data_IF_238605736605
#
_entry.id   IF_238605736605
#
_cell.length_a   1.000
_cell.length_b   1.000
_cell.length_c   1.000
_cell.angle_alpha   90.00
_cell.angle_beta   90.00
_cell.angle_gamma   90.00
#
_symmetry.space_group_name_H-M   'P 1'
#
loop_
_entity.id
_entity.type
_entity.pdbx_description
1 polymer ?
#
# COMPACT_ATOMS: atom_id res chain seq x y z
N UNK A 1 23.64 -7.15 -1.71
CA UNK A 1 22.39 -6.72 -1.42
C UNK A 1 21.98 -5.04 -2.04
N UNK A 2 20.49 -5.01 -2.50
CA UNK A 2 20.40 -3.55 -2.85
C UNK A 2 21.31 -2.54 -1.62
N UNK A 3 22.08 -1.11 -2.42
CA UNK A 3 22.64 -0.29 -1.48
C UNK A 3 21.39 0.07 -1.12
N UNK A 4 21.76 0.13 0.30
CA UNK A 4 20.56 0.57 1.74
C UNK A 4 20.02 2.43 1.10
N UNK A 5 19.03 2.81 1.38
CA UNK A 5 18.79 3.90 0.87
C UNK A 5 18.48 4.60 2.44
N UNK A 6 18.60 5.96 2.85
CA UNK A 6 18.00 6.70 3.99
C UNK A 6 16.64 6.23 4.25
N UNK A 7 16.09 6.66 5.75
CA UNK A 7 14.86 6.68 6.03
C UNK A 7 14.19 7.63 5.41
N UNK A 8 14.70 8.84 5.79
CA UNK A 8 14.06 10.03 4.56
C UNK A 8 13.91 10.00 3.28
N UNK A 9 14.97 9.83 2.96
CA UNK A 9 14.90 9.61 1.15
C UNK A 9 14.17 8.01 0.96
N UNK A 10 13.57 7.02 1.73
CA UNK A 10 12.47 6.69 1.99
C UNK A 10 11.12 6.95 1.99
N UNK A 11 11.07 7.61 2.84
CA UNK A 11 9.82 8.11 3.07
C UNK A 11 9.74 9.33 1.54
N UNK A 12 10.53 10.39 1.28
CA UNK A 12 10.30 11.35 0.31
C UNK A 12 9.70 10.73 -0.75
N UNK A 13 10.82 9.35 -1.51
CA UNK A 13 10.27 8.99 -2.97
C UNK A 13 9.43 8.08 -2.59
N UNK A 14 8.83 7.19 -1.62
CA UNK A 14 8.09 6.03 -1.78
C UNK A 14 6.70 6.69 -2.34
N UNK A 15 6.43 6.00 -3.03
CA UNK A 15 5.26 6.36 -4.30
C UNK A 15 4.24 5.39 -4.96
N UNK A 16 2.97 5.19 -4.89
CA UNK A 16 2.31 4.20 -5.58
C UNK A 16 2.60 3.74 -7.03
N UNK A 17 3.47 2.35 -7.12
CA UNK A 17 3.73 1.87 -7.73
C UNK A 17 3.11 0.90 -8.39
N UNK A 18 2.64 1.42 -10.26
CA UNK A 18 1.47 0.41 -10.77
C UNK A 18 1.93 -0.37 -11.83
N UNK A 19 2.86 -0.02 -12.27
CA UNK A 19 3.76 -0.92 -13.50
C UNK A 19 4.92 -1.64 -13.38
N UNK A 20 4.29 -3.09 -13.07
CA UNK A 20 5.75 -3.82 -12.67
C UNK A 20 6.25 -4.48 -13.86
N UNK A 21 7.22 -5.42 -13.89
CA UNK A 21 8.11 -6.08 -14.41
C UNK A 21 7.56 -7.76 -14.27
N UNK A 22 7.45 -7.93 -15.02
CA UNK A 22 7.01 -9.75 -14.81
C UNK A 22 8.28 -10.62 -14.47
N UNK A 23 9.06 -9.89 -14.19
CA UNK A 23 10.71 -10.74 -13.15
C UNK A 23 9.83 -11.51 -11.72
N UNK A 24 10.51 -12.22 -11.36
CA UNK A 24 9.93 -12.82 -10.04
C UNK A 24 10.96 -12.42 -8.77
N UNK A 25 9.97 -11.64 -8.05
CA UNK A 25 10.62 -11.30 -6.47
C UNK A 25 10.68 -12.27 -5.88
N UNK A 26 12.38 -12.51 -5.15
CA UNK A 26 13.31 -13.40 -4.51
C UNK A 26 12.69 -13.30 -3.26
N UNK A 27 12.35 -14.45 -2.44
CA UNK A 27 11.75 -14.92 -0.86
C UNK A 27 12.67 -14.05 -0.40
N UNK A 28 14.09 -13.99 -0.14
CA UNK A 28 14.36 -13.09 0.61
C UNK A 28 14.32 -11.59 0.61
N UNK A 29 13.98 -10.83 -0.23
CA UNK A 29 12.79 -9.40 -0.14
C UNK A 29 11.52 -9.83 0.37
N UNK A 30 10.79 -10.59 0.10
CA UNK A 30 9.34 -10.94 0.67
C UNK A 30 9.50 -10.74 1.51
N UNK A 31 10.58 -11.65 2.51
CA UNK A 31 10.98 -11.95 3.69
C UNK A 31 11.12 -10.58 4.46
N UNK A 32 12.16 -9.74 4.23
CA UNK A 32 12.54 -8.40 4.89
C UNK A 32 11.31 -7.54 4.98
N UNK A 33 10.62 -7.60 3.68
CA UNK A 33 8.71 -6.31 3.87
C UNK A 33 8.30 -7.18 4.96
N UNK A 34 8.40 -8.74 5.39
CA UNK A 34 7.63 -9.29 6.04
C UNK A 34 7.79 -8.93 7.34
N UNK A 35 9.14 -8.75 7.91
CA UNK A 35 10.43 -8.43 8.79
C UNK A 35 9.56 -6.89 9.23
N UNK A 36 9.81 -5.98 7.78
CA UNK A 36 9.71 -4.78 8.48
C UNK A 36 8.03 -4.42 8.86
N UNK A 37 7.00 -5.44 8.42
CA UNK A 37 5.52 -5.07 8.29
C UNK A 37 5.68 -5.06 10.04
N UNK A 38 5.91 -6.33 10.55
CA UNK A 38 5.91 -7.18 11.95
C UNK A 38 6.98 -5.91 13.21
N UNK A 39 7.37 -4.77 12.48
CA UNK A 39 8.17 -3.99 13.79
C UNK A 39 7.08 -2.95 13.82
N UNK A 40 6.06 -2.79 13.19
CA UNK A 40 5.21 -1.67 13.71
C UNK A 40 4.25 -1.58 15.24
N UNK A 41 4.05 -1.02 15.49
CA UNK A 41 2.80 -0.93 16.77
C UNK A 41 1.65 -1.47 16.60
N UNK A 42 0.99 -1.75 17.33
CA UNK A 42 0.01 -2.57 17.34
C UNK A 42 -0.83 -2.06 18.86
N UNK A 43 -2.25 -1.93 18.58
CA UNK A 43 -2.99 -1.84 20.13
C UNK A 43 -2.87 -2.55 21.04
N UNK A 44 -2.45 -2.20 22.16
CA UNK A 44 -2.37 -3.13 23.13
C UNK A 44 -1.42 -4.14 22.86
N UNK A 45 -0.48 -4.59 21.75
CA UNK A 45 0.66 -5.07 22.04
C UNK A 45 -0.11 -6.39 21.17
N UNK A 46 -1.52 -6.39 20.72
CA UNK A 46 -2.11 -7.59 20.15
C UNK A 46 -1.43 -8.19 18.87
N UNK A 47 -1.19 -7.56 18.09
CA UNK A 47 -0.25 -7.83 16.80
C UNK A 47 -1.23 -9.08 15.97
N UNK A 48 -2.62 -8.57 15.60
CA UNK A 48 -3.73 -9.18 15.13
C UNK A 48 -3.24 -9.06 13.95
N UNK A 49 -2.50 -8.85 13.07
CA UNK A 49 -2.18 -8.74 11.71
C UNK A 49 -1.69 -10.32 10.98
N UNK A 50 -2.43 -10.03 10.11
CA UNK A 50 -1.73 -11.35 9.11
C UNK A 50 -1.31 -11.04 7.63
N UNK A 51 -0.45 -11.35 6.97
CA UNK A 51 -0.01 -11.26 5.73
C UNK A 51 -0.05 -12.95 5.11
N UNK A 52 -0.98 -12.88 3.82
CA UNK A 52 -0.97 -13.82 3.00
C UNK A 52 -0.28 -13.35 1.44
N UNK A 53 0.96 -14.05 1.52
CA UNK A 53 1.88 -13.85 0.33
C UNK A 53 1.52 -14.32 -1.17
N UNK A 54 0.57 -14.18 -1.55
CA UNK A 54 -0.16 -14.45 -3.25
C UNK A 54 1.31 -14.82 -4.26
N UNK A 55 1.72 -16.34 -4.61
CA UNK A 55 2.72 -16.01 -5.83
C UNK A 55 1.93 -17.12 -6.57
N UNK A 56 1.23 -17.83 -6.64
CA UNK A 56 0.71 -18.89 -7.42
C UNK A 56 -0.06 -17.80 -8.58
N UNK A 57 -0.04 -18.16 -10.14
CA UNK A 57 -0.32 -17.68 -11.01
C UNK A 57 -1.45 -17.93 -11.05
N UNK A 58 -2.25 -18.90 -11.06
CA UNK A 58 -3.79 -19.33 -10.99
C UNK A 58 -4.72 -18.30 -10.21
N UNK A 59 -3.99 -18.26 -8.89
CA UNK A 59 -4.56 -17.49 -7.86
C UNK A 59 -4.72 -15.82 -7.98
N UNK A 60 -3.63 -15.46 -8.62
CA UNK A 60 -3.19 -14.06 -8.30
C UNK A 60 -4.23 -13.53 -9.94
N UNK A 61 -4.21 -14.35 -10.79
CA UNK A 61 -5.17 -14.21 -12.46
C UNK A 61 -6.89 -14.63 -11.67
N UNK A 62 -7.20 -15.33 -10.65
CA UNK A 62 -8.47 -15.50 -9.87
C UNK A 62 -8.94 -14.62 -9.20
N UNK A 63 -8.22 -13.28 -8.93
CA UNK A 63 -7.88 -11.98 -8.01
C UNK A 63 -8.10 -11.12 -8.84
N UNK A 64 -7.38 -10.84 -10.08
CA UNK A 64 -7.11 -10.06 -11.42
C UNK A 64 -8.62 -9.94 -11.71
N UNK A 65 -9.44 -11.15 -12.11
CA UNK A 65 -10.97 -11.90 -12.83
C UNK A 65 -11.78 -11.14 -11.75
N UNK A 66 -11.91 -11.37 -10.57
CA UNK A 66 -12.98 -10.04 -9.87
C UNK A 66 -12.53 -8.59 -9.92
N UNK A 67 -11.10 -8.09 -9.87
CA UNK A 67 -10.63 -6.58 -9.99
C UNK A 67 -11.45 -6.03 -11.37
N UNK A 68 -11.40 -7.48 -12.71
CA UNK A 68 -12.07 -6.65 -13.27
C UNK A 68 -13.44 -6.63 -13.82
N UNK A 69 -14.35 -7.43 -12.77
CA UNK A 69 -15.57 -7.50 -13.16
C UNK A 69 -16.60 -6.50 -12.16
N UNK A 70 -15.56 -5.20 -11.36
CA UNK A 70 -15.75 -4.36 -10.58
C UNK A 70 -16.35 -3.18 -11.63
N UNK A 71 -16.66 -2.49 -11.09
CA UNK A 71 -17.10 -0.99 -11.82
C UNK A 71 -15.79 -0.29 -11.78
N UNK A 72 -15.65 -0.11 -12.96
CA UNK A 72 -14.41 0.82 -13.91
C UNK A 72 -14.46 2.33 -12.64
N UNK A 73 -13.01 2.90 -12.39
CA UNK A 73 -13.15 4.25 -12.31
C UNK A 73 -13.74 5.37 -13.69
N UNK A 74 -14.66 6.10 -13.27
CA UNK A 74 -14.85 6.92 -14.82
C UNK A 74 -14.08 8.21 -14.59
N UNK A 75 -13.83 8.03 -15.80
CA UNK A 75 -11.97 9.03 -16.03
C UNK A 75 -12.45 10.22 -16.57
N UNK A 76 -13.30 11.19 -16.02
CA UNK A 76 -13.76 12.65 -16.28
C UNK A 76 -13.26 13.86 -17.41
N UNK A 77 -14.06 14.24 -17.85
CA UNK A 77 -13.09 15.25 -18.89
C UNK A 77 -12.79 16.64 -17.79
N UNK A 78 -13.14 16.89 -17.26
CA UNK A 78 -13.02 17.87 -16.13
C UNK A 78 -12.00 17.77 -14.64
N UNK A 79 -11.96 16.51 -15.31
CA UNK A 79 -10.20 16.65 -13.78
C UNK A 79 -8.99 16.97 -14.79
N UNK A 80 -8.25 17.35 -13.17
CA UNK A 80 -6.95 17.69 -13.36
C UNK A 80 -5.98 16.50 -14.25
N UNK A 81 -4.77 16.86 -15.12
CA UNK A 81 -4.56 16.13 -15.99
C UNK A 81 -3.38 15.39 -14.85
N UNK A 82 -3.03 15.95 -13.64
CA UNK A 82 -2.92 14.62 -12.49
C UNK A 82 -3.70 13.96 -11.60
N UNK A 83 -4.93 14.28 -11.32
CA UNK A 83 -5.80 13.48 -11.38
C UNK A 83 -6.52 11.88 -12.79
N UNK A 84 -6.36 12.36 -13.63
CA UNK A 84 -6.18 11.93 -14.88
C UNK A 84 -5.38 10.85 -15.08
N UNK A 85 -4.30 11.14 -14.80
CA UNK A 85 -2.90 10.40 -14.50
C UNK A 85 -2.82 9.31 -14.08
N UNK A 86 -3.22 9.39 -12.56
CA UNK A 86 -3.61 8.69 -11.26
C UNK A 86 -4.48 7.51 -11.23
N UNK A 87 -5.67 8.03 -12.25
CA UNK A 87 -6.76 7.06 -12.41
C UNK A 87 -6.61 6.63 -13.53
N UNK A 88 -5.81 6.63 -14.69
CA UNK A 88 -5.81 5.97 -15.51
C UNK A 88 -4.18 4.90 -14.76
N UNK A 89 -3.38 5.01 -14.23
CA UNK A 89 -2.41 4.43 -14.00
C UNK A 89 -3.40 3.29 -12.46
N UNK A 90 -3.97 3.77 -11.75
CA UNK A 90 -4.80 3.11 -11.22
C UNK A 90 -5.93 2.30 -11.62
N UNK A 91 -6.87 1.97 -12.95
CA UNK A 91 -7.33 1.42 -13.89
C UNK A 91 -6.22 0.12 -14.37
N UNK A 92 -5.11 0.99 -15.07
CA UNK A 92 -3.81 -0.15 -15.49
C UNK A 92 -3.86 -1.48 -14.83
N UNK A 93 -3.61 -1.13 -13.36
CA UNK A 93 -3.34 -1.69 -12.04
C UNK A 93 -4.25 -2.70 -12.49
N UNK A 94 -5.58 -2.05 -12.15
CA UNK A 94 -6.78 -3.37 -11.87
C UNK A 94 -7.09 -4.35 -13.04
N UNK A 95 -6.60 -4.10 -14.43
CA UNK A 95 -7.02 -4.57 -15.34
C UNK A 95 -5.73 -5.87 -15.59
N UNK A 96 -4.59 -5.37 -14.71
CA UNK A 96 -3.39 -6.00 -14.92
C UNK A 96 -2.94 -6.81 -13.71
N UNK A 97 -3.56 -6.52 -11.97
CA UNK A 97 -3.14 -7.21 -10.98
C UNK A 97 -2.65 -8.39 -10.87
N UNK A 98 -3.18 -9.56 -12.06
CA UNK A 98 -3.12 -10.61 -12.01
C UNK A 98 -2.00 -11.30 -12.37
N UNK A 99 -1.20 -10.44 -13.21
CA UNK A 99 0.25 -10.05 -13.82
C UNK A 99 1.34 -9.62 -12.79
N UNK A 100 1.10 -9.48 -11.74
CA UNK A 100 2.09 -8.78 -11.15
C UNK A 100 2.68 -9.72 -10.01
N UNK A 101 3.94 -9.87 -10.43
CA UNK A 101 4.94 -11.32 -9.54
C UNK A 101 3.99 -11.94 -7.97
N UNK A 102 4.08 -10.82 -7.39
CA UNK A 102 3.61 -10.97 -5.92
C UNK A 102 2.69 -10.52 -5.47
N UNK A 103 1.14 -11.01 -5.24
CA UNK A 103 0.64 -9.84 -4.15
C UNK A 103 0.66 -10.31 -2.49
N UNK A 104 0.38 -9.41 -1.67
CA UNK A 104 0.29 -9.08 -0.37
C UNK A 104 -0.84 -9.07 0.29
N UNK A 105 -1.97 -9.67 0.20
CA UNK A 105 -3.13 -9.45 1.43
C UNK A 105 -2.78 -9.20 2.99
N UNK A 106 -3.36 -8.18 3.21
CA UNK A 106 -2.69 -7.70 4.67
C UNK A 106 -4.60 -7.75 5.18
N UNK A 107 -4.02 -8.64 6.15
CA UNK A 107 -5.32 -9.04 7.29
C UNK A 107 -5.24 -9.25 9.01
N UNK A 108 -6.59 -8.61 9.01
CA UNK A 108 -6.63 -8.33 10.64
C UNK A 108 -7.75 -9.00 11.53
N UNK A 109 -7.47 -10.09 12.33
CA UNK A 109 -8.58 -10.53 13.17
C UNK A 109 -8.89 -9.58 13.68
N UNK A 110 -10.32 -9.13 14.26
CA UNK A 110 -11.23 -8.36 15.22
C UNK A 110 -11.31 -9.23 16.29
N UNK A 111 -11.00 -8.86 17.23
CA UNK A 111 -11.43 -8.85 18.74
C UNK A 111 -13.01 -9.32 18.71
N UNK A 112 -13.89 -10.65 19.43
CA UNK A 112 -15.15 -10.90 19.37
C UNK A 112 -16.01 -9.41 19.65
N UNK A 113 -16.80 -9.78 18.98
CA UNK A 113 -18.17 -8.07 18.96
C UNK A 113 -17.15 -6.65 18.28
N UNK A 114 -16.09 -6.20 18.02
CA UNK A 114 -16.13 -5.37 17.87
C UNK A 114 -15.56 -5.24 16.29
N UNK A 115 -15.04 -3.95 15.79
CA UNK A 115 -14.48 -3.68 14.57
C UNK A 115 -13.23 -3.78 14.19
N UNK A 116 -12.46 -4.39 13.28
CA UNK A 116 -10.92 -4.94 13.21
C UNK A 116 -10.34 -3.25 12.97
N UNK A 117 -9.32 -3.33 13.61
CA UNK A 117 -8.77 -2.08 14.06
C UNK A 117 -7.47 -1.94 12.79
N UNK A 118 -8.27 -0.91 11.58
CA UNK A 118 -7.29 0.00 11.00
C UNK A 118 -5.96 0.51 11.72
N UNK A 119 -6.09 1.17 12.60
CA UNK A 119 -4.99 2.13 12.82
C UNK A 119 -4.04 0.93 14.00
N UNK A 120 -4.09 -0.79 13.39
CA UNK A 120 -2.67 -1.65 13.89
C UNK A 120 -2.36 -2.20 12.38
N UNK A 121 -3.28 -2.09 11.69
CA UNK A 121 -2.85 -2.95 10.32
C UNK A 121 -2.15 -2.12 9.70
N UNK A 122 -2.51 -0.58 9.17
CA UNK A 122 -2.42 0.34 8.15
C UNK A 122 -0.27 0.70 8.48
N UNK A 123 -0.02 0.97 10.23
CA UNK A 123 1.28 0.95 9.95
C UNK A 123 2.02 0.11 9.50
N UNK A 124 1.59 -1.17 10.01
CA UNK A 124 2.90 -1.94 9.12
C UNK A 124 2.44 -2.36 7.70
N UNK A 125 0.98 -1.95 6.96
CA UNK A 125 1.50 -1.87 5.77
C UNK A 125 2.31 -1.04 5.35
N UNK A 126 2.61 0.41 6.09
CA UNK A 126 3.29 1.45 5.58
C UNK A 126 4.78 1.24 5.44
N UNK A 127 4.86 0.31 6.94
CA UNK A 127 6.48 -0.42 6.29
C UNK A 127 6.92 -0.97 5.35
N UNK A 128 5.85 -2.09 5.01
CA UNK A 128 5.87 -2.58 3.89
C UNK A 128 6.15 -1.78 2.83
N UNK A 129 5.59 -0.58 2.45
CA UNK A 129 5.93 0.08 1.27
C UNK A 129 7.12 0.79 1.55
N UNK A 130 7.72 1.43 2.72
CA UNK A 130 9.10 1.79 2.49
C UNK A 130 9.89 1.00 2.67
N UNK A 131 10.05 -0.18 3.43
CA UNK A 131 10.72 -1.36 3.05
C UNK A 131 10.78 -1.57 1.35
N UNK A 132 9.87 -1.84 0.81
CA UNK A 132 9.51 -1.96 -0.54
C UNK A 132 10.73 -1.17 -1.90
N UNK A 133 10.43 0.29 -0.81
CA UNK A 133 11.22 1.34 -1.82
C UNK A 133 12.76 1.34 -1.54
N UNK A 134 13.33 0.98 -0.19
CA UNK A 134 14.10 0.88 0.63
C UNK A 134 14.72 -0.65 -0.61
N UNK A 135 14.10 -1.59 -0.83
CA UNK A 135 14.76 -2.78 -1.81
C UNK A 135 14.84 -2.36 -3.29
N UNK A 136 14.49 -1.33 -3.68
CA UNK A 136 14.03 -0.74 -4.89
C UNK A 136 13.15 -1.72 -5.73
N UNK A 137 11.65 -2.58 -4.70
CA UNK A 137 10.66 -2.99 -5.37
C UNK A 137 9.74 -1.81 -5.43
N UNK A 138 8.85 -1.65 -6.45
CA UNK A 138 7.40 -1.06 -6.53
C UNK A 138 6.64 -1.85 -5.75
N UNK A 139 5.61 -0.62 -5.11
CA UNK A 139 4.53 -1.04 -4.27
C UNK A 139 3.42 0.06 -4.15
N UNK A 140 2.34 -0.61 -4.33
CA UNK A 140 0.71 0.67 -3.55
C UNK A 140 -0.05 -0.05 -2.92
N UNK A 141 -0.10 0.64 -2.03
CA UNK A 141 -1.71 0.08 -0.74
C UNK A 141 -3.02 -0.08 -2.20
N UNK A 142 -3.64 -1.00 -1.88
CA UNK A 142 -5.50 -0.90 -2.94
C UNK A 142 -6.12 -1.21 -1.94
N UNK A 143 -7.39 -1.05 -1.58
CA UNK A 143 -8.38 -1.11 -0.79
C UNK A 143 -9.52 -1.78 -1.77
N UNK A 144 -9.15 -2.30 -2.94
CA UNK A 144 -10.27 -2.29 -3.92
C UNK A 144 -11.06 -3.87 -3.52
N UNK A 145 -10.06 -4.76 -2.86
CA UNK A 145 -10.70 -6.14 -2.77
C UNK A 145 -11.37 -6.34 -1.72
N UNK A 146 -11.75 -5.17 -0.67
CA UNK A 146 -12.98 -5.34 0.18
C UNK A 146 -14.49 -5.37 -0.63
N UNK A 147 -14.40 -5.16 -2.24
CA UNK A 147 -15.32 -5.10 -2.59
C UNK A 147 -15.83 -6.90 -3.01
N UNK A 148 -14.64 -7.31 -2.76
CA UNK A 148 -14.80 -8.91 -3.22
C UNK A 148 -14.75 -9.77 -2.18
N UNK A 149 -14.72 -9.31 -1.18
CA UNK A 149 -14.19 -9.59 0.15
C UNK A 149 -14.81 -11.37 0.56
N UNK A 150 -15.98 -11.55 0.21
CA UNK A 150 -16.22 -13.18 0.65
C UNK A 150 -15.54 -13.94 -0.83
N UNK A 151 -15.76 -13.48 -1.72
CA UNK A 151 -14.77 -14.41 -2.93
C UNK A 151 -13.23 -14.49 -2.33
N UNK A 152 -12.93 -13.59 -2.28
CA UNK A 152 -11.15 -13.61 -1.95
C UNK A 152 -10.85 -14.50 -0.79
N UNK A 153 -12.03 -14.24 0.28
CA UNK A 153 -11.81 -15.42 1.56
C UNK A 153 -11.86 -16.53 1.32
N UNK A 154 -13.20 -16.90 0.54
CA UNK A 154 -13.43 -17.91 -0.07
C UNK A 154 -12.07 -18.93 -1.17
N UNK A 155 -11.79 -18.15 -1.87
CA UNK A 155 -10.36 -18.69 -2.54
C UNK A 155 -9.07 -18.65 -1.82
N UNK A 156 -8.90 -17.64 -0.77
CA UNK A 156 -7.54 -17.85 0.00
C UNK A 156 -7.73 -19.05 1.07
N UNK A 157 -9.05 -19.46 1.37
CA UNK A 157 -9.08 -20.17 2.68
C UNK A 157 -9.35 -18.99 4.15
N UNK A 158 -9.47 -18.07 4.08
CA UNK A 158 -9.79 -16.94 4.68
C UNK A 158 -10.60 -17.35 6.22
N UNK A 159 -10.64 -17.44 7.21
CA UNK A 159 -11.52 -17.54 8.44
C UNK A 159 -12.49 -16.17 8.42
N UNK A 160 -14.05 -16.15 8.66
CA UNK A 160 -14.82 -14.99 8.48
C UNK A 160 -14.49 -14.03 9.84
N UNK A 161 -14.24 -14.23 10.68
CA UNK A 161 -13.43 -13.52 11.41
C UNK A 161 -12.38 -12.67 11.54
N UNK A 162 -11.77 -12.72 10.67
CA UNK A 162 -10.46 -12.08 9.96
C UNK A 162 -11.01 -11.07 8.08
N UNK A 163 -10.61 -9.74 8.91
CA UNK A 163 -10.98 -8.64 7.86
C UNK A 163 -9.45 -8.94 6.80
N UNK A 164 -10.00 -8.32 5.53
CA UNK A 164 -9.06 -8.23 4.22
C UNK A 164 -8.62 -6.54 4.63
N UNK A 165 -7.68 -6.22 5.04
CA UNK A 165 -7.47 -4.71 4.89
C UNK A 165 -7.08 -4.07 3.50
N UNK A 166 -5.53 -4.56 3.33
CA UNK A 166 -5.52 -4.10 1.99
C UNK A 166 -5.01 -5.39 1.42
N UNK A 167 -4.68 -5.05 -0.07
CA UNK A 167 -3.72 -5.71 -1.51
C UNK A 167 -2.66 -5.00 -1.41
N UNK A 168 -1.60 -5.32 -1.80
CA UNK A 168 -0.39 -4.75 -1.96
C UNK A 168 0.52 -5.59 -3.11
N UNK A 169 0.47 -4.93 -4.33
CA UNK A 169 0.96 -5.22 -5.48
C UNK A 169 2.31 -5.00 -5.44
N UNK A 170 3.42 -5.92 -5.50
CA UNK A 170 4.63 -6.25 -5.00
C UNK A 170 5.46 -6.50 -6.52
N UNK A 171 6.62 -5.49 -6.78
CA UNK A 171 7.63 -5.80 -8.54
C UNK A 171 8.22 -5.43 -8.39
N UNK A 172 9.35 -5.56 -9.36
CA UNK A 172 10.07 -4.40 -9.80
C UNK A 172 9.43 -3.70 -10.57
N UNK A 173 9.29 -2.27 -10.61
CA UNK A 173 9.31 -1.43 -11.51
C UNK A 173 9.28 -1.08 -12.93
N UNK A 174 8.08 -1.37 -13.49
CA UNK A 174 8.78 -1.13 -15.44
C UNK A 174 9.57 -0.14 -15.76
N UNK A 175 10.08 -0.06 -17.07
CA UNK A 175 10.97 1.01 -17.12
C UNK A 175 10.30 2.33 -17.44
N UNK A 176 10.86 3.48 -17.33
CA UNK A 176 10.10 4.69 -17.10
C UNK A 176 9.31 4.85 -15.39
N UNK A 177 8.80 3.82 -14.86
CA UNK A 177 8.59 4.14 -13.75
C UNK A 177 9.31 4.50 -12.63
N UNK A 178 9.34 5.83 -11.93
CA UNK A 178 10.42 6.19 -11.17
C UNK A 178 9.32 6.60 -10.07
N UNK A 179 10.27 6.33 -8.49
CA UNK A 179 10.18 6.45 -7.50
C UNK A 179 9.84 8.23 -7.19
N UNK A 180 9.86 8.69 -6.13
CA UNK A 180 8.68 10.57 -5.81
C UNK A 180 9.80 11.38 -6.46
N UNK A 181 9.93 12.65 -6.03
CA UNK A 181 8.63 13.19 -5.06
C UNK A 181 7.44 13.20 -5.40
N UNK A 182 6.71 13.47 -4.72
CA UNK A 182 5.42 13.13 -4.51
C UNK A 182 4.70 14.72 -4.08
N UNK A 183 3.73 15.28 -4.74
CA UNK A 183 3.55 16.55 -4.47
C UNK A 183 2.80 16.69 -3.08
N UNK A 184 3.00 17.41 -2.54
CA UNK A 184 2.03 17.58 -1.00
C UNK A 184 1.74 18.90 -0.46
N UNK A 185 0.60 18.80 0.18
CA UNK A 185 -0.23 20.03 0.49
C UNK A 185 1.35 20.63 1.07
N UNK A 186 1.27 21.73 1.24
CA UNK A 186 1.85 22.39 2.09
C UNK A 186 1.96 22.10 3.97
N UNK A 187 2.71 22.58 4.83
CA UNK A 187 3.04 22.18 6.14
C UNK A 187 2.20 22.88 6.42
N UNK A 188 1.89 24.18 6.78
CA UNK A 188 1.32 24.94 7.26
C UNK A 188 -0.69 25.16 6.74
N UNK A 189 -0.82 23.77 5.78
CA UNK A 189 -2.11 24.53 5.53
C UNK A 189 -2.92 22.82 6.15
N UNK A 190 -1.77 21.78 7.32
CA UNK A 190 -2.32 20.47 7.69
C UNK A 190 -1.55 20.04 9.00
N UNK A 191 -1.05 21.55 9.22
CA UNK A 191 -0.17 20.93 10.75
C UNK A 191 -1.00 22.04 11.42
N UNK A 192 -1.76 22.37 12.99
CA UNK A 192 -1.62 23.32 14.02
C UNK A 192 -1.16 22.86 15.40
N UNK A 193 -1.07 24.23 15.76
CA UNK A 193 -0.37 24.08 16.97
C UNK A 193 -1.65 24.48 18.49
N UNK A 194 -1.49 23.80 19.11
CA UNK A 194 -2.69 23.83 20.13
C UNK A 194 -4.41 23.59 20.28
N UNK A 195 -4.30 24.20 18.84
CA UNK A 195 -5.79 24.44 18.74
C UNK A 195 -5.95 23.81 17.02
N UNK A 196 -7.01 23.49 16.22
CA UNK A 196 -7.50 23.84 15.16
C UNK A 196 -7.53 24.63 14.18
N UNK A 197 -6.38 24.92 12.98
CA UNK A 197 -6.74 26.28 12.44
C UNK A 197 -5.64 27.37 12.68
N UNK A 198 -5.04 27.51 14.13
CA UNK A 198 -3.67 28.16 14.38
C UNK A 198 -2.15 27.09 13.70
N UNK A 199 -2.30 27.81 12.30
CA UNK A 199 -1.18 27.14 11.55
C UNK A 199 0.32 27.01 12.53
N UNK A 200 1.00 26.09 12.12
CA UNK A 200 2.11 25.31 12.29
C UNK A 200 3.41 26.56 11.61
N UNK A 201 3.54 27.49 12.47
CA UNK A 201 4.95 28.46 11.89
C UNK A 201 6.08 27.86 12.27
N UNK A 202 7.04 27.94 11.79
CA UNK A 202 8.37 27.96 11.90
C UNK A 202 8.84 29.49 12.97
N UNK A 203 9.49 28.75 14.28
CA UNK A 203 9.42 30.22 14.96
C UNK A 203 11.50 30.01 14.76
N UNK A 204 11.02 30.61 13.53
CA UNK A 204 12.63 31.64 13.77
C UNK A 204 12.67 32.24 14.47
N UNK A 205 13.74 31.49 15.68
CA UNK A 205 14.34 31.55 17.19
C UNK A 205 15.07 33.34 16.24
N UNK A 206 14.90 34.71 16.01
CA UNK A 206 15.75 35.19 16.07
C UNK A 206 16.75 35.43 17.49
N UNK A 207 17.91 34.80 17.41
CA UNK A 207 19.09 34.70 17.78
C UNK A 207 19.38 36.29 17.82
N UNK A 208 19.47 37.22 18.43
CA UNK A 208 19.57 38.36 18.79
C UNK A 208 21.22 38.49 19.82
#
# INVERSE_FOLDING_TARGET
MPETIDLFEAIDTQRGIRYFKPDPVPDELITRLLEAAIKAPSGGAKQGWSFIVIRDQETRRKIGDLYRTGSRFEIRTDMTAQARRVYSAAQHLEDHIGDVPVLILACIQADPGTTPSASSIFPAVQNILLAARGLGLGSVLTTRQTRFEKEIKQLLGIPGDVATMALLPIGFPAEGTRYGPTRRRPLEEVAFVDRWGESWQHHTSDQS
#
